data_IF_180102457816
#
_entry.id   IF_180102457816
#
_cell.length_a   1.000
_cell.length_b   1.000
_cell.length_c   1.000
_cell.angle_alpha   90.00
_cell.angle_beta   90.00
_cell.angle_gamma   90.00
#
_symmetry.space_group_name_H-M   'P 1'
#
loop_
_entity.id
_entity.type
_entity.pdbx_description
1 polymer ?
#
# COMPACT_ATOMS: atom_id res chain seq x y z
N UNK A 1 2.41 13.51 25.23
CA UNK A 1 1.87 12.30 25.36
C UNK A 1 2.54 11.09 24.45
N UNK A 2 2.15 10.05 24.83
CA UNK A 2 2.60 8.83 24.81
C UNK A 2 1.75 7.77 23.41
N UNK A 3 2.05 8.29 22.22
CA UNK A 3 1.37 7.53 21.08
C UNK A 3 1.43 6.41 20.82
N UNK A 4 0.58 5.70 21.33
CA UNK A 4 0.10 3.74 21.42
C UNK A 4 -0.77 3.49 20.51
N UNK A 5 -1.97 4.14 20.33
CA UNK A 5 -3.11 3.29 19.45
C UNK A 5 -2.99 3.75 18.15
N UNK A 6 -1.68 3.14 17.24
CA UNK A 6 -2.18 3.56 15.53
C UNK A 6 -2.85 2.94 15.07
N UNK A 7 -3.58 3.45 14.18
CA UNK A 7 -4.72 2.90 13.41
C UNK A 7 -4.34 3.12 12.31
N UNK A 8 -4.81 2.20 11.42
CA UNK A 8 -5.02 2.45 9.60
C UNK A 8 -6.10 1.87 8.55
N UNK A 9 -6.08 2.48 7.98
CA UNK A 9 -7.21 2.01 6.56
C UNK A 9 -7.03 1.55 5.14
N UNK A 10 -6.42 0.59 4.83
CA UNK A 10 -5.72 0.46 3.45
C UNK A 10 -6.68 -0.04 2.99
N UNK A 11 -7.20 0.87 1.56
CA UNK A 11 -8.61 0.21 0.17
C UNK A 11 -7.19 0.15 -1.04
N UNK A 12 -7.56 -1.32 -1.19
CA UNK A 12 -6.74 -1.79 -2.49
C UNK A 12 -7.78 -2.55 -3.74
N UNK A 13 -8.23 -1.89 -4.79
CA UNK A 13 -9.12 -2.27 -5.63
C UNK A 13 -8.95 -2.06 -7.24
N UNK A 14 -9.61 -2.45 -7.54
CA UNK A 14 -9.76 -2.08 -8.64
C UNK A 14 -11.05 -1.31 -9.47
N UNK A 15 -10.93 0.25 -10.09
CA UNK A 15 -11.99 0.85 -10.63
C UNK A 15 -13.08 0.20 -11.47
N UNK A 16 -14.30 0.51 -10.25
CA UNK A 16 -14.97 -0.34 -10.60
C UNK A 16 -15.20 -2.09 -10.59
N UNK A 17 -14.38 -2.26 -9.81
CA UNK A 17 -14.41 -3.61 -9.22
C UNK A 17 -14.31 -3.94 -7.83
N UNK A 18 -14.33 -4.97 -6.94
CA UNK A 18 -14.00 -5.37 -5.61
C UNK A 18 -13.10 -4.79 -5.22
N UNK A 19 -13.10 -3.55 -4.01
CA UNK A 19 -12.45 -3.07 -3.00
C UNK A 19 -12.14 -4.10 -2.11
N UNK A 20 -11.26 -4.14 -1.78
CA UNK A 20 -9.94 -5.10 -0.32
C UNK A 20 -9.83 -3.93 0.73
N UNK A 21 -10.65 -3.88 1.67
CA UNK A 21 -10.01 -3.37 3.01
C UNK A 21 -9.30 -4.33 4.03
N UNK A 22 -8.13 -3.32 4.39
CA UNK A 22 -7.17 -3.71 5.30
C UNK A 22 -6.98 -3.03 6.24
N UNK A 23 -7.17 -3.71 7.52
CA UNK A 23 -7.44 -3.08 8.77
C UNK A 23 -6.64 -3.93 9.84
N UNK A 24 -5.89 -3.18 10.83
CA UNK A 24 -5.57 -4.44 11.98
C UNK A 24 -6.48 -5.26 12.18
N UNK A 25 -6.28 -6.71 12.89
CA UNK A 25 -4.44 -6.26 13.29
C UNK A 25 -3.29 -6.92 12.52
N UNK A 26 -3.56 -6.86 11.32
CA UNK A 26 -2.75 -7.19 9.93
C UNK A 26 -1.75 -6.01 10.26
N UNK A 27 -0.04 -6.17 10.12
CA UNK A 27 1.23 -5.41 9.96
C UNK A 27 1.16 -5.03 8.94
N UNK A 28 1.65 -3.73 8.94
CA UNK A 28 1.99 -2.74 7.80
C UNK A 28 3.16 -2.00 8.27
N UNK A 29 3.76 -1.82 6.84
CA UNK A 29 5.16 -0.95 6.99
C UNK A 29 4.61 0.09 5.64
N UNK A 30 4.84 1.38 5.77
CA UNK A 30 4.95 2.29 4.66
C UNK A 30 6.15 3.14 5.08
N UNK A 31 6.28 3.64 3.90
CA UNK A 31 7.72 5.06 3.53
C UNK A 31 6.80 5.93 2.87
N UNK A 32 6.40 6.85 2.86
CA UNK A 32 5.62 7.93 2.31
C UNK A 32 6.50 8.92 2.37
N UNK A 33 6.77 9.21 0.80
CA UNK A 33 8.06 10.48 0.53
C UNK A 33 6.80 11.32 -0.01
N UNK A 34 6.88 12.92 0.19
CA UNK A 34 6.44 13.51 -1.26
C UNK A 34 7.36 14.87 -1.40
N UNK A 35 7.54 15.39 -2.51
CA UNK A 35 7.94 15.92 -2.81
C UNK A 35 7.53 17.04 -3.80
N UNK A 36 8.06 18.83 -4.32
CA UNK A 36 7.26 19.49 -4.94
C UNK A 36 7.92 19.33 -6.74
N UNK A 37 9.18 18.17 -6.98
CA UNK A 37 9.44 17.73 -8.28
C UNK A 37 8.10 17.50 -8.90
N UNK A 38 8.46 18.03 -10.16
CA UNK A 38 7.37 17.45 -11.63
C UNK A 38 6.74 16.14 -11.87
N UNK A 39 7.98 14.87 -11.36
CA UNK A 39 7.70 13.33 -10.96
C UNK A 39 6.59 12.73 -10.46
N UNK A 40 6.30 11.43 -10.33
CA UNK A 40 5.51 11.01 -9.33
C UNK A 40 5.82 10.91 -8.16
N UNK A 41 5.40 10.81 -6.95
CA UNK A 41 6.12 10.72 -5.44
C UNK A 41 5.65 8.69 -5.38
N UNK A 42 6.49 8.67 -5.20
CA UNK A 42 6.50 6.29 -5.15
C UNK A 42 6.15 6.20 -4.11
N UNK A 43 4.81 5.98 -3.53
CA UNK A 43 5.09 5.34 -1.85
C UNK A 43 5.46 3.60 -2.02
N UNK A 44 6.40 3.31 -1.03
CA UNK A 44 5.98 1.67 -0.43
C UNK A 44 5.69 1.61 0.47
N UNK A 45 4.26 0.46 0.64
CA UNK A 45 4.17 -0.46 1.58
C UNK A 45 4.14 -1.86 1.45
N UNK A 46 4.44 -2.10 2.73
CA UNK A 46 4.91 -3.70 2.44
C UNK A 46 3.12 -4.72 3.63
N UNK A 47 2.48 -5.46 3.43
CA UNK A 47 1.85 -5.72 4.25
C UNK A 47 2.10 -7.73 4.60
N UNK A 48 2.13 -8.00 5.83
CA UNK A 48 2.48 -9.04 6.18
C UNK A 48 1.24 -9.78 6.08
N UNK A 49 1.59 -11.16 5.98
CA UNK A 49 0.93 -12.71 6.30
C UNK A 49 -0.54 -12.26 5.67
N UNK A 50 -0.55 -11.98 4.67
CA UNK A 50 -2.10 -11.84 3.49
C UNK A 50 -2.51 -13.03 3.42
N UNK A 51 -3.77 -12.99 3.39
CA UNK A 51 -4.75 -14.36 3.18
C UNK A 51 -4.00 -14.72 1.82
N UNK A 52 -4.32 -15.50 0.94
CA UNK A 52 -3.95 -15.86 -0.26
C UNK A 52 -4.82 -15.17 -1.41
N UNK A 53 -6.20 -15.36 -1.14
CA UNK A 53 -7.47 -14.06 -1.80
C UNK A 53 -7.62 -12.91 -1.88
N UNK A 54 -6.69 -12.40 -0.72
CA UNK A 54 -6.22 -10.74 -0.40
C UNK A 54 -5.11 -10.50 -1.63
N UNK A 55 -4.14 -11.25 -1.71
CA UNK A 55 -3.12 -10.97 -2.36
C UNK A 55 -3.68 -11.05 -3.74
N UNK A 56 -4.57 -12.24 -4.17
CA UNK A 56 -4.71 -12.21 -5.85
C UNK A 56 -5.84 -11.02 -6.02
N UNK A 57 -6.41 -10.70 -5.03
CA UNK A 57 -7.22 -8.92 -5.43
C UNK A 57 -6.84 -8.33 -5.19
N UNK A 58 -5.08 -7.49 -4.57
CA UNK A 58 -4.60 -6.95 -4.94
C UNK A 58 -3.13 -6.97 -5.49
N UNK A 59 -3.11 -8.13 -6.20
CA UNK A 59 -2.00 -8.04 -7.46
C UNK A 59 -2.47 -7.99 -8.92
N UNK A 60 -3.63 -7.71 -8.42
CA UNK A 60 -4.58 -7.36 -10.09
C UNK A 60 -4.22 -6.15 -11.03
N UNK A 61 -3.78 -5.87 -12.44
CA UNK A 61 -3.42 -4.62 -12.85
C UNK A 61 -4.47 -3.72 -12.70
N UNK A 62 -3.71 -2.50 -12.94
CA UNK A 62 -4.88 -1.35 -12.93
C UNK A 62 -5.41 -1.56 -11.72
N UNK A 63 -4.74 -1.19 -10.48
CA UNK A 63 -4.88 -1.54 -9.46
C UNK A 63 -4.89 0.67 -8.72
N UNK A 64 -6.12 0.70 -8.09
CA UNK A 64 -5.74 2.12 -7.08
C UNK A 64 -5.79 1.40 -5.05
N UNK A 65 -5.15 2.63 -4.89
CA UNK A 65 -4.69 2.03 -3.11
C UNK A 65 -5.27 3.33 -2.68
N UNK A 66 -5.48 3.57 -1.38
CA UNK A 66 -5.83 4.90 -0.43
C UNK A 66 -5.45 4.06 0.83
N UNK A 67 -4.14 4.47 1.31
CA UNK A 67 -3.68 4.63 2.92
C UNK A 67 -4.23 5.75 3.53
N UNK A 68 -5.19 5.42 4.97
CA UNK A 68 -5.17 6.14 5.76
C UNK A 68 -4.07 5.84 7.17
N UNK A 69 -3.97 6.65 7.79
CA UNK A 69 -2.97 6.39 9.11
C UNK A 69 -3.23 7.61 10.09
N UNK A 70 -3.37 6.95 11.35
CA UNK A 70 -3.15 8.09 12.28
C UNK A 70 -3.16 7.49 13.49
N UNK A 71 -3.04 8.57 15.01
CA UNK A 71 -3.39 7.72 16.06
C UNK A 71 -4.79 8.06 16.07
N UNK A 72 -5.53 6.55 16.72
CA UNK A 72 -6.93 6.65 17.08
C UNK A 72 -7.17 8.33 18.01
N UNK A 73 -6.37 8.58 18.84
CA UNK A 73 -6.82 9.58 19.64
C UNK A 73 -6.41 11.06 19.45
N UNK A 74 -6.00 10.92 17.59
CA UNK A 74 -6.12 12.43 17.25
C UNK A 74 -7.56 12.59 16.01
N UNK A 75 -7.59 13.35 15.13
CA UNK A 75 -8.75 13.70 14.46
C UNK A 75 -9.43 12.01 13.81
N UNK A 76 -8.96 11.18 13.79
CA UNK A 76 -9.33 9.89 13.24
C UNK A 76 -8.20 9.52 12.02
N UNK A 77 -9.10 8.98 11.12
CA UNK A 77 -7.80 7.97 10.04
C UNK A 77 -7.62 9.61 8.87
N UNK A 78 -5.91 10.36 8.81
CA UNK A 78 -5.50 10.76 7.75
C UNK A 78 -5.62 10.24 6.47
N UNK A 79 -6.12 10.96 5.33
CA UNK A 79 -5.27 10.60 4.01
C UNK A 79 -3.65 10.49 3.91
N UNK A 80 -3.16 9.71 4.33
CA UNK A 80 -1.65 9.20 3.80
C UNK A 80 -1.40 9.61 2.00
N UNK A 81 -1.92 8.58 1.74
CA UNK A 81 -1.55 8.43 0.34
C UNK A 81 -2.39 7.38 -1.01
N UNK A 82 -2.49 7.81 -1.80
CA UNK A 82 -3.58 7.46 -2.49
C UNK A 82 -3.03 7.89 -4.14
N UNK A 83 -3.09 6.64 -4.63
CA UNK A 83 -2.83 6.61 -6.39
C UNK A 83 -2.92 5.17 -6.84
N UNK A 84 -1.96 5.21 -7.93
CA UNK A 84 -2.24 3.68 -8.59
C UNK A 84 -1.12 2.81 -8.34
N UNK A 85 -1.75 1.61 -7.53
CA UNK A 85 -0.93 0.30 -7.28
C UNK A 85 -0.46 -0.52 -7.86
N UNK A 86 0.91 -0.75 -8.42
CA UNK A 86 1.76 -2.34 -8.33
C UNK A 86 1.67 -2.86 -6.88
N UNK A 87 1.35 -4.62 -7.44
CA UNK A 87 1.70 -5.38 -5.84
C UNK A 87 2.56 -6.39 -6.62
N UNK A 88 3.57 -6.58 -5.56
CA UNK A 88 4.67 -8.00 -5.16
C UNK A 88 4.49 -8.39 -4.28
N UNK A 89 4.16 -9.87 -4.44
CA UNK A 89 4.86 -11.07 -3.07
C UNK A 89 5.37 -11.40 -3.05
N UNK A 90 6.44 -11.66 -2.19
CA UNK A 90 7.27 -12.43 -2.12
C UNK A 90 7.45 -13.03 -0.48
N UNK A 91 8.71 -14.30 0.18
CA UNK A 91 8.55 -14.52 1.10
C UNK A 91 10.11 -14.46 1.53
N UNK A 92 10.28 -13.59 2.83
CA UNK A 92 11.36 -13.47 3.98
C UNK A 92 11.03 -14.52 4.58
N UNK A 93 11.86 -15.17 4.93
CA UNK A 93 12.39 -16.23 6.08
C UNK A 93 10.12 -17.21 6.21
N UNK A 94 9.85 -16.55 7.46
CA UNK A 94 8.36 -17.68 7.82
C UNK A 94 7.32 -16.57 7.50
N UNK A 95 7.82 -14.75 6.98
CA UNK A 95 6.69 -13.87 6.59
C UNK A 95 6.41 -14.00 4.61
N UNK A 96 5.11 -14.07 4.67
CA UNK A 96 4.68 -13.85 3.47
C UNK A 96 4.78 -12.35 3.49
N UNK A 97 5.34 -11.29 2.25
CA UNK A 97 5.27 -10.07 2.22
C UNK A 97 4.35 -9.86 1.41
N UNK A 98 3.79 -8.91 1.34
CA UNK A 98 3.14 -7.81 -0.34
C UNK A 98 3.64 -6.92 -0.25
N UNK A 99 4.62 -5.98 -0.81
CA UNK A 99 5.08 -5.09 -1.15
C UNK A 99 4.25 -4.29 -1.95
N UNK A 100 3.30 -3.20 -2.11
CA UNK A 100 2.61 -2.12 -2.79
C UNK A 100 3.89 -0.90 -3.28
N UNK A 101 3.52 -0.65 -4.44
CA UNK A 101 4.25 0.73 -4.83
C UNK A 101 3.08 1.66 -5.08
N UNK A 102 2.72 2.82 -5.04
CA UNK A 102 1.98 3.80 -4.81
C UNK A 102 2.47 4.82 -5.20
N UNK A 103 1.69 5.38 -6.74
CA UNK A 103 2.01 6.14 -7.37
C UNK A 103 0.92 7.51 -7.44
N UNK A 104 1.64 8.58 -6.48
CA UNK A 104 0.08 9.50 -6.81
C UNK A 104 -0.20 10.10 -8.00
N UNK A 105 -0.21 11.20 -8.46
CA UNK A 105 -1.00 11.87 -9.58
C UNK A 105 -1.03 11.48 -11.03
N UNK A 106 -0.85 10.02 -10.95
CA UNK A 106 -1.19 9.38 -12.07
C UNK A 106 -1.16 8.14 -12.18
N UNK A 107 -2.68 7.86 -13.11
CA UNK A 107 -2.62 6.66 -13.81
C UNK A 107 -2.06 6.64 -15.18
N UNK A 108 -1.07 5.71 -14.94
CA UNK A 108 -0.49 5.10 -16.43
C UNK A 108 -0.05 3.55 -15.82
N UNK A 109 -0.48 2.74 -17.00
CA UNK A 109 -0.19 1.17 -16.83
C UNK A 109 1.39 0.72 -17.47
N UNK A 110 2.16 0.34 -16.29
CA UNK A 110 3.13 -0.76 -16.70
C UNK A 110 4.50 0.27 -16.47
N UNK A 111 5.29 0.16 -15.24
CA UNK A 111 6.65 0.37 -14.81
C UNK A 111 7.64 -0.32 -15.46
N UNK A 112 8.17 -0.08 -16.71
CA UNK A 112 9.12 -0.50 -17.50
C UNK A 112 10.25 0.10 -16.62
N UNK A 113 11.05 -0.65 -15.94
CA UNK A 113 11.98 -0.53 -14.90
C UNK A 113 13.03 -0.81 -13.73
N UNK A 114 12.11 -1.21 -13.00
CA UNK A 114 12.88 -1.61 -11.87
C UNK A 114 13.08 -2.84 -12.03
N UNK A 115 14.79 -2.84 -11.95
CA UNK A 115 15.50 -4.34 -12.10
C UNK A 115 15.04 -4.57 -10.29
N UNK A 116 14.20 -5.37 -10.27
CA UNK A 116 13.94 -6.41 -8.78
C UNK A 116 14.98 -7.58 -9.22
N UNK A 117 16.14 -7.58 -7.85
CA UNK A 117 17.33 -8.06 -7.77
C UNK A 117 16.65 -8.99 -6.95
N UNK A 118 16.40 -10.72 -7.45
CA UNK A 118 16.41 -11.84 -6.22
C UNK A 118 17.47 -11.76 -5.94
N UNK A 119 17.44 -11.53 -4.28
CA UNK A 119 18.42 -12.25 -3.13
C UNK A 119 18.17 -13.47 -3.24
#
# INVERSE_FOLDING_TARGET
MCNFNRVYRLLVGKSGGKVVEIRPPLQIEFEIEKNAKPDPNIHRLKLYNLAPETIEAVSKPDGFCVLYADYAEDEGEVLMAAGGVDAYTYREGTERITELLVADGKRHTTFKGIKIIPV
#
